data_IF_624785211431
#
_entry.id   IF_624785211431
#
_cell.length_a   1.000
_cell.length_b   1.000
_cell.length_c   1.000
_cell.angle_alpha   90.00
_cell.angle_beta   90.00
_cell.angle_gamma   90.00
#
_symmetry.space_group_name_H-M   'P 1'
#
loop_
_entity.id
_entity.type
_entity.pdbx_description
1 polymer ?
#
# COMPACT_ATOMS: atom_id res chain seq x y z
N UNK A 1 -38.94 -14.79 16.95
CA UNK A 1 -38.59 -15.78 15.42
C UNK A 1 -38.66 -15.84 14.20
N UNK A 2 -37.36 -15.39 13.87
CA UNK A 2 -36.64 -16.27 13.34
C UNK A 2 -37.06 -16.36 11.79
N UNK A 3 -36.33 -16.09 10.77
CA UNK A 3 -35.35 -16.83 9.27
C UNK A 3 -34.29 -16.11 9.09
N UNK A 4 -33.45 -16.99 8.98
CA UNK A 4 -32.48 -16.15 8.55
C UNK A 4 -32.52 -17.27 7.25
N UNK A 5 -32.08 -16.62 5.92
CA UNK A 5 -31.49 -16.90 4.59
C UNK A 5 -30.63 -16.28 4.13
N UNK A 6 -29.44 -16.59 3.44
CA UNK A 6 -28.37 -15.99 2.85
C UNK A 6 -28.07 -15.60 1.47
N UNK A 7 -27.62 -14.60 1.25
CA UNK A 7 -27.23 -14.32 -0.01
C UNK A 7 -25.96 -13.60 0.02
N UNK A 8 -25.09 -15.02 -0.22
CA UNK A 8 -23.52 -14.18 -0.47
C UNK A 8 -23.38 -13.42 -1.66
N UNK A 9 -22.82 -12.19 -1.51
CA UNK A 9 -22.42 -10.93 -2.16
C UNK A 9 -21.51 -10.51 -1.43
N UNK A 10 -20.19 -10.98 -1.84
CA UNK A 10 -18.83 -10.32 -1.97
C UNK A 10 -18.42 -10.03 -0.39
N UNK A 11 -18.12 -10.61 0.78
CA UNK A 11 -16.48 -11.15 1.06
C UNK A 11 -15.79 -10.26 0.46
N UNK A 12 -14.91 -9.88 1.70
CA UNK A 12 -13.98 -9.23 1.90
C UNK A 12 -13.61 -7.18 2.32
N UNK A 13 -14.89 -6.31 2.59
CA UNK A 13 -14.34 -5.40 3.10
C UNK A 13 -13.94 -5.42 4.39
N UNK A 14 -12.31 -5.20 4.66
CA UNK A 14 -11.81 -4.83 5.44
C UNK A 14 -12.17 -5.82 6.97
N UNK A 15 -11.51 -6.77 7.02
CA UNK A 15 -10.66 -7.28 8.00
C UNK A 15 -10.10 -6.16 8.22
N UNK A 16 -9.71 -4.87 8.81
CA UNK A 16 -8.61 -3.59 9.77
C UNK A 16 -8.58 -4.94 10.80
N UNK A 17 -7.61 -5.21 11.11
CA UNK A 17 -7.56 -5.09 12.69
C UNK A 17 -7.26 -4.38 13.17
N UNK A 18 -8.10 -4.31 14.48
CA UNK A 18 -7.91 -3.10 15.35
C UNK A 18 -6.79 -3.64 16.19
N UNK A 19 -5.43 -3.81 16.03
CA UNK A 19 -4.24 -3.32 16.58
C UNK A 19 -4.18 -2.12 17.27
N UNK A 20 -3.23 -1.80 17.95
CA UNK A 20 -3.32 -0.15 18.26
C UNK A 20 -2.13 0.38 17.58
N UNK A 21 -1.63 0.06 16.44
CA UNK A 21 -1.08 0.51 15.48
C UNK A 21 -1.73 1.38 15.01
N UNK A 22 -1.72 2.41 14.23
CA UNK A 22 -2.55 2.53 13.08
C UNK A 22 -1.88 2.04 11.83
N UNK A 23 -2.63 2.01 10.74
CA UNK A 23 -2.37 1.06 10.08
C UNK A 23 -1.68 1.61 8.67
N UNK A 24 -0.86 1.03 7.89
CA UNK A 24 0.22 1.65 7.03
C UNK A 24 -0.38 1.69 5.52
N UNK A 25 -0.91 3.38 5.24
CA UNK A 25 -1.35 3.37 4.12
C UNK A 25 -0.27 3.85 3.26
N UNK A 26 -0.11 3.75 1.84
CA UNK A 26 0.86 4.22 0.88
C UNK A 26 -0.04 4.23 -0.43
N UNK A 27 -0.19 5.66 -0.76
CA UNK A 27 -0.19 6.03 -2.14
C UNK A 27 0.77 6.49 -3.10
N UNK A 28 -0.06 5.62 -4.51
CA UNK A 28 1.45 5.65 -5.77
C UNK A 28 0.26 6.15 -6.59
N UNK A 29 1.29 7.00 -7.32
CA UNK A 29 1.21 7.89 -8.31
C UNK A 29 1.59 7.57 -9.41
N UNK A 30 1.80 7.19 -10.54
CA UNK A 30 2.74 6.98 -11.58
C UNK A 30 2.19 8.15 -12.47
N UNK A 31 3.76 8.72 -13.07
CA UNK A 31 4.22 10.14 -13.78
C UNK A 31 4.45 9.02 -15.38
N UNK A 32 4.45 7.99 -15.40
CA UNK A 32 5.25 7.39 -16.16
C UNK A 32 5.15 5.66 -16.53
N UNK A 33 5.14 4.98 -16.98
CA UNK A 33 5.40 3.91 -17.33
C UNK A 33 6.48 3.46 -16.23
N UNK A 34 6.15 2.37 -14.98
CA UNK A 34 6.66 1.74 -14.46
C UNK A 34 6.32 0.40 -14.28
N UNK A 35 7.20 -0.38 -14.06
CA UNK A 35 6.95 -1.82 -12.73
C UNK A 35 7.10 -1.35 -11.33
N UNK A 36 5.92 -2.24 -10.92
CA UNK A 36 5.62 -2.35 -9.66
C UNK A 36 5.36 -3.86 -9.12
N UNK A 37 6.50 -3.97 -7.19
CA UNK A 37 5.97 -4.99 -6.48
C UNK A 37 5.73 -4.78 -5.55
N UNK A 38 4.59 -4.80 -5.06
CA UNK A 38 3.83 -4.50 -3.64
C UNK A 38 3.47 -5.78 -2.53
N UNK A 39 4.09 -5.46 -1.44
CA UNK A 39 3.77 -7.12 -0.09
C UNK A 39 3.55 -6.38 0.39
N UNK A 40 2.04 -6.12 1.08
CA UNK A 40 1.40 -5.84 2.53
C UNK A 40 1.76 -7.16 3.25
N UNK A 41 2.21 -6.76 4.63
CA UNK A 41 2.40 -7.71 5.84
C UNK A 41 2.69 -9.19 5.28
N UNK A 42 3.98 -9.09 4.63
CA UNK A 42 4.23 -10.61 3.87
C UNK A 42 3.81 -11.32 3.02
N UNK A 43 2.83 -10.45 2.31
CA UNK A 43 1.52 -11.34 0.93
C UNK A 43 2.04 -10.46 -0.31
N UNK A 44 2.33 -11.01 -0.95
CA UNK A 44 2.36 -10.43 -2.62
C UNK A 44 0.98 -9.84 -3.01
N UNK A 45 0.56 -8.33 -2.99
CA UNK A 45 -0.62 -7.96 -3.51
C UNK A 45 -1.16 -7.24 -4.95
N UNK A 46 0.26 -6.78 -5.54
CA UNK A 46 0.23 -6.75 -6.54
C UNK A 46 1.95 -7.44 -7.25
N UNK A 47 2.18 -7.28 -8.28
CA UNK A 47 2.74 -7.15 -9.34
C UNK A 47 3.04 -7.00 -10.35
N UNK A 48 3.52 -6.38 -11.39
CA UNK A 48 3.18 -5.83 -12.88
C UNK A 48 3.27 -4.32 -13.39
N UNK A 49 3.49 -3.95 -14.11
CA UNK A 49 3.73 -2.79 -14.93
C UNK A 49 1.98 -1.89 -14.73
N UNK A 50 2.29 -0.85 -13.87
CA UNK A 50 1.24 0.64 -13.91
C UNK A 50 1.41 1.45 -15.28
N UNK A 51 0.73 2.00 -15.92
CA UNK A 51 0.75 3.09 -16.62
C UNK A 51 0.60 4.50 -16.42
N UNK A 52 0.94 5.31 -16.95
CA UNK A 52 1.01 6.79 -16.41
C UNK A 52 0.09 7.14 -16.24
N UNK A 53 -0.52 7.74 -15.17
CA UNK A 53 -1.73 8.28 -14.84
C UNK A 53 -2.45 6.96 -13.83
N UNK A 54 -2.04 6.27 -13.58
CA UNK A 54 -2.66 5.39 -12.46
C UNK A 54 -2.26 5.69 -11.39
N UNK A 55 -3.24 6.08 -10.59
CA UNK A 55 -3.39 5.95 -9.01
C UNK A 55 -3.41 4.59 -7.80
N UNK A 56 -2.96 4.32 -7.32
CA UNK A 56 -3.27 3.15 -6.23
C UNK A 56 -3.11 2.95 -4.64
N UNK A 57 -3.79 2.79 -4.35
CA UNK A 57 -3.90 3.21 -2.36
C UNK A 57 -3.90 1.77 -2.14
N UNK A 58 -2.68 1.28 -1.32
CA UNK A 58 -2.20 0.31 -0.51
C UNK A 58 -2.20 0.24 0.75
N UNK A 59 -2.76 -0.82 1.52
CA UNK A 59 -2.99 -0.61 3.23
C UNK A 59 -2.54 -1.68 3.66
N UNK A 60 -1.55 -2.06 4.70
CA UNK A 60 -1.20 -2.99 5.09
C UNK A 60 -1.02 -2.87 6.63
N UNK A 61 -0.97 -3.72 8.00
CA UNK A 61 -1.30 -3.78 8.74
C UNK A 61 0.05 -3.21 10.19
N UNK A 62 1.22 -3.83 9.33
CA UNK A 62 2.65 -3.94 9.63
C UNK A 62 3.35 -3.12 9.24
N UNK A 63 3.34 -3.78 8.02
CA UNK A 63 4.20 -3.17 7.01
C UNK A 63 3.81 -3.80 5.50
N UNK A 64 4.61 -2.31 4.71
CA UNK A 64 4.19 -2.17 3.08
C UNK A 64 5.59 -2.09 2.68
N UNK A 65 5.79 -3.28 1.75
CA UNK A 65 7.15 -3.16 0.93
C UNK A 65 6.66 -3.18 -0.57
N UNK A 66 7.20 -2.08 -1.12
CA UNK A 66 6.85 -1.41 -2.27
C UNK A 66 8.29 -1.25 -3.26
N UNK A 67 8.10 -2.15 -4.31
CA UNK A 67 9.27 -1.62 -5.30
C UNK A 67 9.12 -1.28 -6.74
N UNK A 68 9.58 -0.55 -6.98
CA UNK A 68 9.41 0.49 -8.73
C UNK A 68 10.54 -0.10 -9.38
N UNK A 69 10.41 -0.53 -10.80
CA UNK A 69 11.43 -0.04 -11.42
C UNK A 69 10.94 1.33 -12.31
N UNK A 70 12.40 1.98 -12.60
CA UNK A 70 11.94 3.14 -13.13
C UNK A 70 11.33 3.84 -12.13
N UNK A 71 11.84 3.85 -10.63
CA UNK A 71 10.67 4.33 -9.56
C UNK A 71 10.71 6.44 -9.55
N UNK A 72 12.25 6.57 -10.95
CA UNK A 72 11.54 8.33 -10.82
C UNK A 72 10.31 8.55 -11.23
N UNK A 73 9.56 7.77 -11.80
CA UNK A 73 7.88 8.05 -12.50
C UNK A 73 6.82 7.52 -11.20
N UNK A 74 7.58 7.17 -10.41
CA UNK A 74 6.77 6.83 -8.73
C UNK A 74 6.54 8.11 -8.17
N UNK A 75 5.81 8.57 -7.79
CA UNK A 75 5.55 9.02 -6.53
C UNK A 75 4.19 8.11 -5.78
N UNK A 76 4.90 8.38 -4.51
CA UNK A 76 4.59 7.49 -3.54
C UNK A 76 4.42 8.69 -2.25
N UNK A 77 3.05 8.53 -1.41
CA UNK A 77 2.89 9.61 -0.14
C UNK A 77 2.89 8.27 0.97
N UNK A 78 2.70 8.20 1.50
CA UNK A 78 2.58 7.34 2.99
C UNK A 78 2.10 8.13 4.39
N UNK A 79 0.97 7.64 4.46
CA UNK A 79 0.11 7.95 5.58
C UNK A 79 -0.15 9.15 5.49
N UNK A 80 -0.79 10.24 4.53
CA UNK A 80 -1.10 11.30 4.18
C UNK A 80 0.40 12.65 4.69
N UNK A 81 1.45 11.88 4.66
CA UNK A 81 2.42 12.02 4.76
C UNK A 81 2.79 13.28 3.34
N UNK A 82 4.12 14.22 3.14
CA UNK A 82 4.35 15.02 1.84
C UNK A 82 4.51 13.62 0.67
N UNK A 83 3.45 13.86 -0.11
CA UNK A 83 4.52 12.74 -1.77
C UNK A 83 5.75 12.81 -2.07
N UNK A 84 6.67 11.96 -2.40
CA UNK A 84 7.93 12.18 -2.85
C UNK A 84 7.74 11.39 -4.23
N UNK A 85 9.14 11.47 -4.69
CA UNK A 85 9.27 10.66 -6.11
C UNK A 85 10.09 9.49 -4.85
N UNK A 86 9.88 8.51 -6.00
CA UNK A 86 10.53 7.13 -4.49
C UNK A 86 11.62 7.09 -5.34
N UNK A 87 12.35 7.34 -6.46
CA UNK A 87 13.34 7.48 -6.74
C UNK A 87 14.03 8.12 -7.76
N UNK A 88 15.20 7.89 -8.21
CA UNK A 88 15.80 8.60 -9.66
C UNK A 88 15.13 7.94 -10.68
N UNK A 89 14.89 8.85 -12.08
CA UNK A 89 14.26 8.29 -13.35
C UNK A 89 15.22 7.10 -14.33
N UNK A 90 14.82 5.83 -14.15
CA UNK A 90 15.20 4.31 -14.52
C UNK A 90 15.62 3.83 -13.66
N UNK A 91 16.13 4.17 -12.39
CA UNK A 91 16.16 3.49 -11.29
C UNK A 91 15.13 2.38 -10.81
N UNK A 92 16.07 1.47 -9.92
CA UNK A 92 15.20 0.32 -9.08
C UNK A 92 15.12 0.89 -7.81
N UNK A 93 14.28 1.05 -7.26
CA UNK A 93 14.24 1.70 -6.02
C UNK A 93 12.71 0.47 -4.87
N UNK A 94 13.56 0.09 -3.88
CA UNK A 94 12.60 -0.53 -2.94
C UNK A 94 12.15 0.56 -1.69
N UNK A 95 11.32 0.28 -0.76
CA UNK A 95 11.07 1.11 -0.08
C UNK A 95 10.22 0.17 0.80
N UNK A 96 10.34 0.20 2.32
CA UNK A 96 9.51 -0.55 3.42
C UNK A 96 8.83 0.47 4.11
N UNK A 97 7.39 0.74 4.37
CA UNK A 97 6.61 1.22 5.53
C UNK A 97 6.29 0.40 6.30
N UNK A 98 6.47 1.15 7.42
CA UNK A 98 5.94 -0.07 8.80
C UNK A 98 5.20 1.34 9.50
N UNK A 99 4.14 0.67 9.97
CA UNK A 99 3.79 1.49 11.32
C UNK A 99 4.68 1.95 12.17
N UNK A 100 4.32 3.02 12.73
CA UNK A 100 5.17 3.88 13.60
C UNK A 100 4.47 3.20 15.19
N UNK A 101 5.72 2.20 15.57
CA UNK A 101 4.96 2.53 16.86
C UNK A 101 4.59 3.53 17.77
N UNK A 102 3.51 3.40 18.92
CA UNK A 102 3.25 4.26 20.07
C UNK A 102 4.29 4.32 20.80
N UNK A 103 4.97 5.64 20.60
CA UNK A 103 5.95 5.96 21.85
C UNK A 103 5.57 5.52 23.15
N UNK A 104 5.70 4.48 23.59
CA UNK A 104 5.19 4.35 25.12
C UNK A 104 5.45 5.15 26.27
N UNK A 105 4.53 5.84 26.42
CA UNK A 105 4.54 6.99 27.53
C UNK A 105 4.81 6.46 28.68
N UNK A 106 6.18 6.57 28.96
CA UNK A 106 6.63 6.12 30.57
C UNK A 106 5.48 7.10 31.96
#
# INVERSE_FOLDING_TARGET
NLDQTNSQAQLALTKIPSGPNKPVQVDITLKGRSWLLIVADGKKKYEGILEEGAHQTWVANEKLFVKAGDAGNVIVEFNNQQAKQMGAPGAVQALTFAAKPRPSLQ
#
